data_IF_450561154565
#
_entry.id   IF_450561154565
#
_cell.length_a   1.000
_cell.length_b   1.000
_cell.length_c   1.000
_cell.angle_alpha   90.00
_cell.angle_beta   90.00
_cell.angle_gamma   90.00
#
_symmetry.space_group_name_H-M   'P 1'
#
loop_
_entity.id
_entity.type
_entity.pdbx_description
1 polymer ?
#
# COMPACT_ATOMS: atom_id res chain seq x y z
N UNK A 1 -7.69 4.22 13.30
CA UNK A 1 -8.36 4.98 11.59
C UNK A 1 -9.15 6.15 11.77
N UNK A 2 -9.66 6.90 12.56
CA UNK A 2 -9.94 8.17 13.00
C UNK A 2 -9.02 9.57 12.67
N UNK A 3 -7.62 9.46 12.83
CA UNK A 3 -6.72 9.65 13.16
C UNK A 3 -6.12 10.01 11.63
N UNK A 4 -6.16 8.99 10.62
CA UNK A 4 -5.85 9.04 9.48
C UNK A 4 -6.89 9.60 8.55
N UNK A 5 -7.88 9.40 8.94
CA UNK A 5 -9.68 10.54 8.35
C UNK A 5 -9.42 11.74 8.82
N UNK A 6 -8.68 12.17 9.81
CA UNK A 6 -8.93 13.30 10.47
C UNK A 6 -7.77 14.50 9.36
N UNK A 7 -6.35 13.72 9.52
CA UNK A 7 -5.39 13.96 8.47
C UNK A 7 -5.88 13.83 7.03
N UNK A 8 -6.57 12.80 6.20
CA UNK A 8 -7.39 13.23 5.27
C UNK A 8 -8.33 14.54 4.52
N UNK A 9 -8.79 14.45 5.75
CA UNK A 9 -10.27 15.58 5.88
C UNK A 9 -9.45 16.77 6.07
N UNK A 10 -8.19 17.27 6.48
CA UNK A 10 -7.22 18.50 6.86
C UNK A 10 -6.86 18.53 5.37
N UNK A 11 -6.46 17.67 4.76
CA UNK A 11 -5.34 17.68 3.13
C UNK A 11 -6.39 18.14 2.05
N UNK A 12 -7.66 17.05 2.27
CA UNK A 12 -8.59 17.46 1.16
C UNK A 12 -9.09 18.96 1.38
N UNK A 13 -9.64 19.11 2.09
CA UNK A 13 -9.75 20.63 2.73
C UNK A 13 -8.71 21.83 2.25
N UNK A 14 -7.59 21.64 2.66
CA UNK A 14 -6.61 22.57 2.03
C UNK A 14 -6.38 22.59 0.56
N UNK A 15 -6.44 21.15 -0.10
CA UNK A 15 -6.38 21.35 -1.20
C UNK A 15 -7.38 21.93 -1.92
N UNK A 16 -8.79 21.96 -1.51
CA UNK A 16 -9.56 22.60 -2.49
C UNK A 16 -9.82 24.09 -2.32
N UNK A 17 -8.79 24.27 -1.03
CA UNK A 17 -9.42 26.03 -0.68
C UNK A 17 -8.05 26.87 -1.37
N UNK A 18 -6.89 25.80 -1.31
CA UNK A 18 -5.42 26.53 -2.42
C UNK A 18 -5.10 25.41 -3.25
N UNK A 19 -5.80 24.79 -3.53
CA UNK A 19 -5.13 23.71 -4.86
C UNK A 19 -4.03 23.15 -4.79
N UNK A 20 -3.37 23.18 -3.65
CA UNK A 20 -2.14 22.97 -2.61
C UNK A 20 -2.12 21.99 -1.58
N UNK A 21 -1.25 21.15 -1.19
CA UNK A 21 -1.20 20.20 -0.09
C UNK A 21 -0.12 20.74 0.66
N UNK A 22 0.11 21.43 2.02
CA UNK A 22 1.40 21.90 2.46
C UNK A 22 2.35 20.73 2.79
N UNK A 23 1.65 19.86 3.45
CA UNK A 23 2.48 18.91 4.17
C UNK A 23 3.30 17.90 2.89
N UNK A 24 2.62 17.84 1.53
CA UNK A 24 3.13 17.79 0.61
C UNK A 24 4.31 18.50 0.10
N UNK A 25 4.11 19.84 0.06
CA UNK A 25 5.65 21.22 0.55
C UNK A 25 6.32 20.37 0.91
N UNK A 26 5.74 20.81 2.25
CA UNK A 26 6.98 20.21 3.40
C UNK A 26 7.64 19.24 3.35
N UNK A 27 7.38 17.71 2.94
CA UNK A 27 8.04 16.66 2.71
C UNK A 27 8.83 16.85 1.39
N UNK A 28 8.59 17.64 0.83
CA UNK A 28 9.32 17.75 -0.78
C UNK A 28 10.78 18.42 -0.17
N UNK A 29 10.43 19.47 0.55
CA UNK A 29 11.70 20.60 0.80
C UNK A 29 12.29 19.97 2.01
N UNK A 30 11.95 19.02 3.21
CA UNK A 30 12.68 18.20 4.14
C UNK A 30 13.52 16.86 3.09
N UNK A 31 12.95 16.87 2.11
CA UNK A 31 13.49 15.00 1.65
C UNK A 31 14.45 15.76 0.26
N UNK A 32 14.38 16.89 -0.11
CA UNK A 32 14.86 17.46 -1.57
C UNK A 32 14.23 16.55 -2.93
N UNK A 33 13.18 15.87 -2.55
CA UNK A 33 12.42 15.32 -3.71
C UNK A 33 10.96 15.64 -3.99
N UNK A 34 11.06 15.49 -5.26
CA UNK A 34 9.63 16.10 -5.81
C UNK A 34 8.16 14.69 -5.12
N UNK A 35 7.56 15.88 -4.25
CA UNK A 35 6.39 15.16 -4.60
C UNK A 35 5.08 15.93 -5.05
N UNK A 36 3.86 15.44 -5.72
CA UNK A 36 3.28 16.16 -6.21
C UNK A 36 2.17 16.61 -4.89
N UNK A 37 2.29 17.96 -4.55
CA UNK A 37 1.63 18.78 -4.10
C UNK A 37 0.26 19.60 -4.20
N UNK A 38 -0.07 19.17 -5.65
CA UNK A 38 -1.08 19.89 -6.36
C UNK A 38 -1.97 18.88 -6.85
N UNK A 39 -2.06 17.58 -6.00
CA UNK A 39 -2.99 16.39 -6.52
C UNK A 39 -3.62 15.80 -5.61
N UNK A 40 -4.70 14.28 -5.30
CA UNK A 40 -4.92 14.10 -4.90
C UNK A 40 -4.59 13.19 -4.41
N UNK A 41 -4.42 13.21 -2.75
CA UNK A 41 -3.15 12.24 -2.03
C UNK A 41 -4.14 10.74 -2.49
N UNK A 42 -3.21 9.83 -2.48
CA UNK A 42 -3.70 8.75 -2.39
C UNK A 42 -3.57 7.94 -1.06
N UNK A 43 -4.29 8.27 -0.12
CA UNK A 43 -3.87 7.53 1.47
C UNK A 43 -4.26 5.93 1.39
N UNK A 44 -5.58 5.92 0.80
CA UNK A 44 -5.71 4.37 0.54
C UNK A 44 -6.60 3.99 -0.51
N UNK A 45 -6.90 2.43 -0.23
CA UNK A 45 -8.01 2.11 -1.25
C UNK A 45 -8.22 0.96 -1.03
N UNK A 46 -9.75 0.62 -0.88
CA UNK A 46 -10.71 -0.90 -0.20
C UNK A 46 -10.90 -0.35 0.69
N UNK A 47 -11.51 -1.35 1.73
CA UNK A 47 -12.56 -1.32 2.83
C UNK A 47 -11.36 -1.14 4.01
N UNK A 48 -11.39 0.28 4.79
CA UNK A 48 -10.73 0.24 5.98
C UNK A 48 -10.86 -0.77 7.44
N UNK A 49 -12.20 -1.32 7.42
CA UNK A 49 -12.17 -2.51 7.94
C UNK A 49 -11.23 -4.08 7.54
N UNK A 50 -11.03 -4.17 6.82
CA UNK A 50 -10.44 -5.38 5.71
C UNK A 50 -9.14 -5.93 6.71
N UNK A 51 -9.80 -7.59 7.01
CA UNK A 51 -8.85 -8.21 7.88
C UNK A 51 -7.26 -8.32 7.35
N UNK A 52 -6.93 -8.19 5.68
CA UNK A 52 -5.93 -8.28 5.01
C UNK A 52 -5.35 -6.64 5.02
N UNK A 53 -4.47 -6.24 5.08
CA UNK A 53 -3.53 -4.99 4.74
C UNK A 53 -2.53 -4.80 3.92
N UNK A 54 -2.30 -4.17 2.83
CA UNK A 54 -1.16 -4.16 2.18
C UNK A 54 -0.95 -3.07 2.18
N UNK A 55 0.73 -2.78 2.71
CA UNK A 55 1.37 -1.19 3.21
C UNK A 55 2.46 -1.11 1.62
N UNK A 56 2.29 -0.01 1.42
CA UNK A 56 3.09 0.41 0.06
C UNK A 56 3.85 1.46 0.24
N UNK A 57 4.60 1.52 -0.64
CA UNK A 57 5.71 2.83 -0.58
C UNK A 57 4.57 4.43 -0.69
N UNK A 58 4.80 4.45 -2.26
CA UNK A 58 4.24 5.37 -2.86
C UNK A 58 3.41 5.64 -3.79
N UNK A 59 2.16 6.10 -4.30
CA UNK A 59 1.57 6.06 -5.54
C UNK A 59 2.43 6.41 -6.62
N UNK A 60 2.67 5.55 -7.74
CA UNK A 60 3.72 5.88 -8.89
C UNK A 60 2.48 6.63 -9.28
N UNK A 61 2.75 7.43 -9.66
CA UNK A 61 2.04 9.02 -10.75
C UNK A 61 2.75 9.74 -11.20
N UNK A 62 2.93 10.29 -12.23
CA UNK A 62 3.10 11.27 -13.07
C UNK A 62 3.94 12.51 -12.23
N UNK A 63 4.54 13.16 -12.29
CA UNK A 63 4.80 14.70 -11.81
C UNK A 63 4.21 15.32 -12.19
N UNK A 64 3.34 16.21 -11.36
CA UNK A 64 3.12 17.47 -11.57
C UNK A 64 3.87 18.88 -11.31
N UNK A 65 4.41 19.22 -12.00
CA UNK A 65 5.39 20.44 -12.27
C UNK A 65 4.53 21.75 -12.21
N UNK A 66 3.22 21.62 -12.06
CA UNK A 66 2.30 22.86 -11.96
C UNK A 66 2.64 23.38 -10.66
N UNK A 67 2.38 24.91 -10.22
CA UNK A 67 2.58 25.47 -9.12
C UNK A 67 1.60 25.29 -8.18
N UNK A 68 -0.16 25.13 -9.09
CA UNK A 68 -1.10 24.00 -7.85
C UNK A 68 -2.02 23.36 -9.52
N UNK A 69 -3.17 22.77 -8.68
CA UNK A 69 -4.08 22.12 -9.77
C UNK A 69 -5.12 22.93 -10.81
N UNK A 70 -4.49 21.82 -12.17
CA UNK A 70 -5.30 23.17 -12.70
C UNK A 70 -6.95 22.11 -13.31
N UNK A 71 -7.60 22.82 -13.45
CA UNK A 71 -9.02 22.40 -14.24
C UNK A 71 -9.88 22.32 -12.90
N UNK A 72 -11.22 21.57 -13.17
CA UNK A 72 -12.40 21.47 -11.95
C UNK A 72 -11.60 20.17 -11.14
N UNK A 73 -12.24 20.41 -9.88
CA UNK A 73 -11.86 19.35 -9.07
C UNK A 73 -12.77 18.08 -9.59
N UNK A 74 -11.67 16.79 -9.14
CA UNK A 74 -12.49 15.92 -9.46
C UNK A 74 -13.64 15.03 -8.08
N UNK A 75 -13.23 15.67 -7.31
CA UNK A 75 -14.21 15.36 -6.07
C UNK A 75 -14.92 17.08 -5.45
N UNK A 76 -16.33 16.97 -4.81
CA UNK A 76 -17.15 18.37 -4.86
C UNK A 76 -16.38 18.21 -3.30
N UNK A 77 -16.52 16.80 -2.53
CA UNK A 77 -16.24 16.77 -0.85
C UNK A 77 -15.41 15.72 -0.77
N UNK A 78 -14.73 16.47 0.70
CA UNK A 78 -13.98 14.28 1.62
C UNK A 78 -15.23 13.21 1.36
N UNK A 79 -16.37 13.70 1.98
CA UNK A 79 -17.08 12.07 1.58
C UNK A 79 -16.85 11.39 0.13
N UNK A 80 -17.37 12.71 -0.85
CA UNK A 80 -17.26 11.67 -2.07
C UNK A 80 -15.74 11.10 -2.51
N UNK A 81 -14.45 12.12 -2.22
CA UNK A 81 -12.94 11.57 -2.18
C UNK A 81 -12.52 9.95 -1.79
N UNK A 82 -13.64 10.09 -0.32
CA UNK A 82 -13.76 8.81 0.75
C UNK A 82 -13.83 7.62 0.10
N UNK A 83 -15.18 7.85 -0.05
CA UNK A 83 -16.12 6.88 -0.89
C UNK A 83 -15.08 6.26 -2.41
N UNK A 84 -14.95 7.15 -2.92
CA UNK A 84 -14.01 6.66 -4.59
C UNK A 84 -12.93 5.78 -4.35
N UNK A 85 -12.36 6.15 -2.90
CA UNK A 85 -11.03 5.43 -2.71
C UNK A 85 -11.25 4.51 -2.01
N UNK A 86 -12.85 4.13 -1.43
CA UNK A 86 -13.21 3.39 -0.80
C UNK A 86 -13.64 2.19 -1.61
N UNK A 87 -14.31 2.12 -2.87
CA UNK A 87 -14.84 1.85 -3.66
C UNK A 87 -14.27 1.52 -5.03
N UNK A 88 -12.78 1.54 -4.43
CA UNK A 88 -12.03 1.78 -6.07
C UNK A 88 -12.53 0.69 -7.31
N UNK A 89 -12.40 -0.47 -6.69
CA UNK A 89 -13.00 -1.83 -7.57
C UNK A 89 -13.68 -1.82 -8.32
N UNK A 90 -15.29 -1.60 -7.32
CA UNK A 90 -16.59 -1.33 -7.93
C UNK A 90 -16.49 -0.25 -9.15
N UNK A 91 -15.70 0.53 -9.22
CA UNK A 91 -15.42 2.07 -9.42
C UNK A 91 -14.40 1.57 -11.13
N UNK A 92 -13.80 1.03 -10.69
CA UNK A 92 -12.85 0.98 -12.36
C UNK A 92 -13.18 -0.28 -12.72
N UNK A 93 -13.91 -1.74 -11.89
CA UNK A 93 -13.72 -2.61 -12.59
C UNK A 93 -15.30 -3.52 -12.81
N UNK A 94 -15.82 -2.86 -11.70
CA UNK A 94 -17.75 -3.30 -11.86
C UNK A 94 -18.22 -3.02 -12.69
N UNK A 95 -19.69 -3.48 -12.74
CA UNK A 95 -20.59 -3.56 -14.03
C UNK A 95 -20.73 -2.57 -14.54
N UNK A 96 -20.62 -1.05 -13.81
CA UNK A 96 -21.29 0.01 -14.49
C UNK A 96 -19.97 0.68 -14.78
N UNK A 97 -18.77 0.10 -14.41
CA UNK A 97 -17.19 0.45 -15.54
C UNK A 97 -17.41 0.26 -16.74
N UNK A 98 -16.61 1.11 -17.42
CA UNK A 98 -15.88 0.95 -19.03
C UNK A 98 -14.99 -0.18 -18.98
N UNK A 99 -14.90 -0.66 -17.83
CA UNK A 99 -13.80 -1.60 -17.66
C UNK A 99 -12.13 -1.55 -18.77
N UNK A 100 -12.22 -0.39 -19.05
CA UNK A 100 -10.87 -0.04 -19.84
C UNK A 100 -9.59 -0.08 -19.35
N UNK A 101 -9.43 0.08 -18.04
CA UNK A 101 -8.22 0.01 -17.45
C UNK A 101 -8.10 -1.71 -16.85
N UNK A 102 -6.97 -1.84 -16.90
CA UNK A 102 -6.61 -2.91 -16.65
C UNK A 102 -4.76 -3.14 -16.31
N UNK A 103 -5.25 -2.81 -14.80
CA UNK A 103 -3.29 -2.65 -14.12
C UNK A 103 -2.74 -3.97 -13.80
N UNK A 104 -2.07 -3.98 -14.43
CA UNK A 104 -1.04 -5.17 -14.20
C UNK A 104 -0.69 -4.81 -12.89
N UNK A 105 -0.22 -4.18 -12.30
CA UNK A 105 -0.14 -4.00 -10.63
C UNK A 105 -1.42 -4.44 -9.58
N UNK A 106 -2.60 -4.50 -10.23
CA UNK A 106 -3.47 -4.86 -9.36
C UNK A 106 -3.97 -6.44 -9.61
N UNK A 107 -3.74 -7.12 -10.87
CA UNK A 107 -3.71 -8.12 -11.46
C UNK A 107 -2.88 -8.87 -10.95
N UNK A 108 -1.65 -7.76 -10.32
CA UNK A 108 0.01 -9.10 -9.44
C UNK A 108 -0.59 -8.94 -7.91
N UNK A 109 -1.54 -7.85 -7.48
CA UNK A 109 -1.97 -8.27 -6.09
C UNK A 109 -3.11 -9.55 -5.99
N UNK A 110 -4.26 -9.45 -7.24
CA UNK A 110 -5.09 -10.63 -7.13
C UNK A 110 -3.82 -11.90 -6.72
N UNK A 111 -2.70 -12.21 -7.83
CA UNK A 111 -2.13 -13.37 -7.86
C UNK A 111 -1.42 -13.12 -6.76
N UNK A 112 -1.09 -12.44 -5.22
CA UNK A 112 -0.52 -12.19 -4.21
C UNK A 112 -1.55 -12.79 -2.99
N UNK A 113 -2.32 -12.31 -3.25
CA UNK A 113 -3.43 -12.52 -2.04
C UNK A 113 -4.36 -13.62 -1.95
N UNK A 114 -4.58 -13.98 -3.36
CA UNK A 114 -5.19 -15.62 -3.32
C UNK A 114 -5.21 -16.87 -2.25
N UNK A 115 -3.72 -16.67 -2.70
CA UNK A 115 -3.11 -17.72 -1.52
C UNK A 115 -3.74 -17.54 0.16
N UNK A 116 -4.02 -16.21 0.78
CA UNK A 116 -4.20 -15.94 1.95
C UNK A 116 -5.69 -16.20 2.12
N UNK A 117 -6.84 -16.90 1.25
CA UNK A 117 -7.86 -17.20 1.38
C UNK A 117 -8.48 -16.39 1.97
N UNK A 118 -8.77 -14.91 2.12
CA UNK A 118 -9.49 -14.04 3.12
C UNK A 118 -10.37 -13.14 2.01
N UNK A 119 -10.32 -13.34 0.65
CA UNK A 119 -11.18 -13.02 -0.27
C UNK A 119 -11.45 -14.27 -1.27
N UNK A 120 -12.80 -14.56 -1.43
CA UNK A 120 -12.91 -15.75 -2.64
C UNK A 120 -13.34 -14.94 -3.58
N UNK A 121 -12.48 -15.94 -4.78
CA UNK A 121 -11.89 -15.67 -6.20
C UNK A 121 -12.88 -16.86 -7.21
N UNK A 122 -13.43 -16.21 -8.13
CA UNK A 122 -14.28 -16.71 -9.25
C UNK A 122 -12.92 -16.82 -10.69
N UNK A 123 -13.72 -17.14 -11.83
CA UNK A 123 -13.41 -17.51 -13.07
C UNK A 123 -12.98 -15.89 -13.62
N UNK A 124 -13.56 -15.00 -13.11
CA UNK A 124 -14.03 -14.18 -13.48
C UNK A 124 -12.82 -12.93 -13.24
N UNK A 125 -11.94 -12.18 -14.27
CA UNK A 125 -11.13 -11.46 -14.10
C UNK A 125 -10.98 -10.38 -13.15
N UNK A 126 -12.38 -9.46 -14.16
CA UNK A 126 -12.91 -8.23 -13.58
C UNK A 126 -13.65 -8.27 -11.91
N UNK A 127 -14.56 -9.41 -11.87
CA UNK A 127 -14.77 -9.67 -10.63
C UNK A 127 -13.73 -9.65 -9.54
N UNK A 128 -12.77 -10.66 -9.55
CA UNK A 128 -11.42 -10.73 -8.90
C UNK A 128 -11.01 -9.41 -8.73
N UNK A 129 -10.57 -8.34 -9.78
CA UNK A 129 -10.10 -7.60 -9.70
C UNK A 129 -10.73 -6.38 -9.05
N UNK A 130 -12.53 -6.14 -8.52
CA UNK A 130 -12.95 -5.41 -7.55
C UNK A 130 -12.97 -6.28 -6.53
N UNK A 131 -13.30 -7.61 -6.61
CA UNK A 131 -13.06 -7.93 -4.63
C UNK A 131 -11.54 -7.58 -4.60
N UNK A 132 -10.90 -7.87 -4.74
CA UNK A 132 -9.52 -7.48 -4.49
C UNK A 132 -9.03 -6.13 -4.06
N UNK A 133 -9.84 -5.20 -4.84
CA UNK A 133 -9.53 -3.72 -4.54
C UNK A 133 -10.35 -2.92 -3.54
N UNK A 134 -10.93 -3.85 -3.53
CA UNK A 134 -12.68 -3.23 -2.64
C UNK A 134 -12.66 -4.49 -1.27
N UNK A 135 -11.99 -5.27 -0.78
CA UNK A 135 -12.24 -6.28 -0.07
C UNK A 135 -10.87 -6.31 1.28
N UNK A 136 -10.14 -5.63 0.60
CA UNK A 136 -8.52 -5.55 1.41
C UNK A 136 -8.38 -3.92 1.66
N UNK A 137 -7.56 -3.93 2.43
CA UNK A 137 -6.68 -2.30 3.13
C UNK A 137 -5.82 -2.29 2.14
N UNK A 138 -5.63 -1.45 1.15
CA UNK A 138 -3.80 -0.98 0.61
C UNK A 138 -3.52 0.67 1.42
N UNK A 139 -2.84 0.77 1.79
CA UNK A 139 -2.23 1.78 2.19
C UNK A 139 -1.17 2.52 2.00
N UNK A 140 -0.91 3.53 1.47
CA UNK A 140 0.45 4.50 1.01
C UNK A 140 1.20 5.10 2.20
N UNK A 141 2.54 4.79 2.48
CA UNK A 141 3.37 5.23 3.61
C UNK A 141 3.04 6.61 2.77
N UNK A 142 3.67 7.52 1.56
CA UNK A 142 3.51 8.57 1.75
C UNK A 142 2.30 8.67 0.48
N UNK A 143 0.98 8.93 0.24
CA UNK A 143 0.11 9.36 -0.49
C UNK A 143 -0.03 10.37 -1.21
N UNK A 144 1.29 10.96 -1.38
CA UNK A 144 2.06 12.29 -2.71
C UNK A 144 1.94 11.21 -3.44
N UNK A 145 1.68 11.39 -4.83
CA UNK A 145 2.55 10.99 -6.09
C UNK A 145 3.80 11.48 -6.25
N UNK A 146 4.45 10.15 -6.70
CA UNK A 146 5.81 10.96 -7.66
C UNK A 146 6.22 9.87 -8.43
N UNK A 147 6.56 10.17 -9.83
CA UNK A 147 7.37 9.00 -10.50
C UNK A 147 8.94 8.10 -10.07
N UNK A 148 9.53 9.19 -9.03
CA UNK A 148 10.71 8.86 -8.92
C UNK A 148 10.92 8.70 -7.07
N UNK A 149 10.22 8.59 -6.21
CA UNK A 149 10.52 8.66 -5.27
C UNK A 149 10.97 7.47 -4.36
N UNK A 150 12.70 7.64 -4.07
CA UNK A 150 13.79 6.99 -3.55
C UNK A 150 13.93 7.24 -2.31
N UNK A 151 13.48 6.18 -1.12
CA UNK A 151 13.46 6.41 -0.01
C UNK A 151 15.05 6.45 0.63
N UNK A 152 15.88 5.82 0.23
CA UNK A 152 17.69 6.16 0.31
C UNK A 152 17.66 8.00 0.44
N UNK A 153 17.32 8.78 -0.21
CA UNK A 153 17.32 10.02 -0.31
C UNK A 153 16.47 10.91 1.05
N UNK A 154 15.76 9.80 1.93
CA UNK A 154 15.62 10.49 3.51
C UNK A 154 16.49 10.25 4.13
N UNK A 155 16.64 11.20 5.06
CA UNK A 155 17.23 11.49 6.16
C UNK A 155 16.33 11.94 7.57
N UNK A 156 17.25 11.37 8.36
CA UNK A 156 16.24 11.13 9.90
C UNK A 156 14.93 10.75 9.90
N UNK A 157 14.28 11.45 10.84
CA UNK A 157 12.77 11.36 11.33
C UNK A 157 11.95 12.01 10.61
N UNK A 158 12.49 12.50 9.73
CA UNK A 158 11.12 12.77 8.32
C UNK A 158 9.87 12.17 8.16
N UNK A 159 10.21 10.60 7.74
CA UNK A 159 9.18 9.21 7.76
C UNK A 159 8.57 9.41 8.53
N UNK A 160 8.67 9.63 10.23
CA UNK A 160 8.22 9.07 11.44
C UNK A 160 6.43 9.47 11.44
N UNK A 161 6.23 10.59 11.34
CA UNK A 161 4.63 10.74 11.18
C UNK A 161 4.10 9.99 10.14
N UNK A 162 4.73 9.37 9.07
CA UNK A 162 3.82 9.16 8.06
C UNK A 162 3.86 7.57 9.15
N UNK A 163 4.79 7.02 9.09
CA UNK A 163 5.06 5.59 9.63
C UNK A 163 4.23 5.19 11.09
N UNK A 164 3.80 6.01 11.77
CA UNK A 164 3.24 6.02 13.10
C UNK A 164 1.59 6.31 12.78
N UNK A 165 1.19 7.20 11.58
CA UNK A 165 -0.72 7.20 11.13
C UNK A 165 -0.52 5.89 10.63
N UNK A 166 0.29 5.05 9.88
CA UNK A 166 -0.06 3.94 9.21
C UNK A 166 -0.19 2.85 10.39
N UNK A 167 0.66 2.68 11.42
CA UNK A 167 0.82 1.75 12.46
C UNK A 167 -0.63 1.61 13.29
N UNK A 168 -0.98 3.41 13.71
CA UNK A 168 -2.29 3.74 14.32
C UNK A 168 -3.52 3.00 13.32
N UNK A 169 -3.62 3.51 12.12
CA UNK A 169 -4.52 2.82 11.40
C UNK A 169 -4.40 1.43 11.57
N UNK A 170 -3.25 0.49 11.43
CA UNK A 170 -3.14 -0.82 11.37
C UNK A 170 -3.57 -1.37 12.89
N UNK A 171 -3.72 -0.84 13.99
CA UNK A 171 -4.12 -1.37 15.16
C UNK A 171 -5.47 -0.66 15.41
N UNK A 172 -6.23 0.13 14.87
CA UNK A 172 -7.29 0.42 14.86
C UNK A 172 -8.20 -0.31 14.56
N UNK A 173 -8.43 -1.61 13.73
CA UNK A 173 -8.72 -2.49 13.73
C UNK A 173 -8.20 -4.43 14.11
N UNK A 174 -8.71 -4.98 14.24
CA UNK A 174 -8.16 -6.56 14.54
C UNK A 174 -7.88 -6.87 12.85
N UNK A 175 -6.32 -7.59 12.56
CA UNK A 175 -6.26 -7.82 11.32
C UNK A 175 -5.27 -9.09 11.36
N UNK A 176 -5.80 -10.04 10.25
CA UNK A 176 -5.33 -11.11 10.31
C UNK A 176 -4.29 -10.82 9.20
N UNK A 177 -3.85 -10.34 8.74
CA UNK A 177 -2.34 -10.44 7.87
C UNK A 177 -2.02 -8.65 7.53
N UNK A 178 -0.91 -8.37 8.10
CA UNK A 178 -0.76 -7.14 7.71
C UNK A 178 0.82 -7.18 6.78
N UNK A 179 0.85 -7.15 5.81
CA UNK A 179 2.15 -7.30 4.59
C UNK A 179 2.65 -6.01 4.20
N UNK A 180 4.14 -5.09 4.10
CA UNK A 180 4.85 -4.48 4.14
C UNK A 180 5.52 -4.66 2.77
N UNK A 181 4.61 -4.14 1.76
CA UNK A 181 5.50 -4.57 0.31
C UNK A 181 6.52 -3.82 -0.57
N UNK A 182 7.88 -4.17 -0.04
CA UNK A 182 8.86 -4.48 -0.40
C UNK A 182 9.89 -4.14 0.84
N UNK A 183 11.14 -4.39 0.08
CA UNK A 183 12.43 -4.88 1.33
C UNK A 183 12.67 -3.25 1.79
N UNK A 184 11.94 -1.98 1.30
CA UNK A 184 12.68 -0.85 2.16
C UNK A 184 11.67 -0.66 3.56
N UNK A 185 10.96 -1.17 3.99
CA UNK A 185 10.59 -1.71 4.96
C UNK A 185 10.70 -1.67 6.45
N UNK A 186 12.14 -2.63 6.00
CA UNK A 186 13.17 -3.15 6.77
C UNK A 186 13.95 -2.16 7.60
N UNK A 187 14.36 -1.22 7.13
CA UNK A 187 15.09 0.04 6.99
C UNK A 187 14.09 1.25 7.96
N UNK A 188 12.60 1.39 7.43
CA UNK A 188 11.64 2.21 7.58
C UNK A 188 11.35 2.44 8.95
N UNK A 189 11.35 0.36 9.28
CA UNK A 189 10.31 0.16 10.63
C UNK A 189 11.46 -0.27 11.50
N UNK A 190 12.92 -0.10 11.57
CA UNK A 190 13.63 -0.87 12.10
C UNK A 190 13.45 -0.52 13.82
N UNK A 191 13.23 0.92 14.19
CA UNK A 191 12.87 1.46 15.79
C UNK A 191 11.55 0.60 16.27
N UNK A 192 10.41 0.14 15.46
CA UNK A 192 9.52 -0.96 15.77
C UNK A 192 9.38 -1.56 16.20
N UNK A 193 10.14 -2.78 15.18
CA UNK A 193 10.43 -4.07 15.25
C UNK A 193 11.11 -4.76 16.91
N UNK A 194 10.67 -5.73 16.92
CA UNK A 194 10.91 -5.99 18.44
C UNK A 194 11.30 -7.62 18.10
N UNK A 195 10.65 -8.18 17.63
CA UNK A 195 11.42 -9.65 16.93
C UNK A 195 11.20 -9.68 14.85
N UNK A 196 12.23 -10.68 14.44
CA UNK A 196 12.60 -10.49 13.25
C UNK A 196 13.01 -12.35 13.21
N UNK A 197 12.28 -12.19 12.18
CA UNK A 197 12.94 -13.59 11.15
C UNK A 197 12.72 -13.51 9.61
N UNK A 198 14.26 -13.36 9.27
CA UNK A 198 14.29 -13.33 7.79
C UNK A 198 13.99 -15.03 7.10
N UNK A 199 13.49 -14.94 5.98
CA UNK A 199 13.58 -16.38 5.07
C UNK A 199 13.86 -16.22 3.54
N UNK A 200 15.07 -16.60 2.91
CA UNK A 200 15.20 -16.66 1.55
C UNK A 200 14.66 -17.83 0.68
N UNK A 201 14.43 -18.09 -0.51
CA UNK A 201 13.70 -19.29 -0.94
C UNK A 201 13.72 -19.12 -2.43
N UNK A 202 13.30 -20.29 -3.27
CA UNK A 202 13.59 -20.15 -4.57
C UNK A 202 11.74 -20.46 -5.32
N UNK A 203 11.57 -19.53 -6.13
CA UNK A 203 10.58 -19.64 -6.74
C UNK A 203 10.31 -20.66 -8.01
N UNK A 204 9.18 -21.64 -7.52
CA UNK A 204 8.76 -22.35 -8.88
C UNK A 204 8.79 -21.07 -10.25
N UNK A 205 8.82 -21.80 -11.59
CA UNK A 205 8.43 -21.13 -12.59
C UNK A 205 7.13 -22.09 -13.36
N UNK A 206 6.71 -21.61 -14.27
CA UNK A 206 5.64 -22.17 -14.69
C UNK A 206 6.09 -23.77 -15.58
N UNK A 207 7.54 -23.65 -15.69
CA UNK A 207 7.98 -24.77 -16.22
C UNK A 207 8.67 -25.66 -15.59
N UNK A 208 8.09 -25.60 -13.68
CA UNK A 208 8.52 -26.42 -12.69
C UNK A 208 9.62 -26.39 -12.36
N UNK A 209 10.81 -25.33 -13.15
CA UNK A 209 12.00 -25.42 -13.17
C UNK A 209 11.98 -24.17 -11.86
N UNK A 210 13.45 -24.13 -11.01
CA UNK A 210 13.74 -23.54 -9.83
C UNK A 210 13.84 -21.37 -10.63
N UNK A 211 13.74 -21.04 -9.92
CA UNK A 211 14.13 -19.51 -10.22
C UNK A 211 15.51 -19.58 -9.78
N UNK A 212 16.34 -18.58 -10.91
CA UNK A 212 17.91 -18.57 -10.57
C UNK A 212 17.86 -17.34 -9.58
N UNK A 213 17.27 -16.67 -9.15
CA UNK A 213 17.11 -15.35 -8.34
C UNK A 213 16.22 -15.92 -6.89
N UNK A 214 17.01 -15.78 -5.74
CA UNK A 214 16.20 -16.04 -4.52
C UNK A 214 15.11 -14.78 -4.79
N UNK A 215 13.66 -15.70 -3.90
CA UNK A 215 13.16 -14.25 -3.11
C UNK A 215 13.00 -14.62 -2.14
N UNK A 216 12.49 -13.12 -1.35
CA UNK A 216 12.79 -12.98 0.40
C UNK A 216 11.75 -12.41 1.10
N UNK A 217 11.41 -12.91 2.16
CA UNK A 217 10.36 -12.56 3.27
C UNK A 217 10.80 -11.94 4.75
N UNK A 218 10.17 -11.43 5.52
CA UNK A 218 10.25 -11.61 6.44
C UNK A 218 9.33 -11.72 7.33
N UNK A 219 9.06 -12.20 8.80
CA UNK A 219 8.13 -12.27 9.44
C UNK A 219 8.79 -11.34 10.48
N UNK A 220 7.62 -10.70 11.13
CA UNK A 220 8.07 -9.42 12.23
C UNK A 220 6.99 -9.28 13.25
N UNK A 221 7.57 -8.67 14.38
CA UNK A 221 6.48 -8.29 15.23
C UNK A 221 6.65 -6.80 15.67
N UNK A 222 5.76 -5.72 15.33
CA UNK A 222 6.38 -4.41 15.95
C UNK A 222 5.51 -3.98 17.07
N UNK A 223 6.05 -3.57 18.01
CA UNK A 223 5.46 -3.16 18.99
C UNK A 223 5.23 -1.09 18.69
N UNK A 224 3.69 -0.94 19.08
CA UNK A 224 3.64 0.07 18.86
C UNK A 224 2.68 0.33 20.16
N UNK A 225 2.56 1.77 20.86
CA UNK A 225 1.18 2.06 21.34
C UNK A 225 0.40 0.83 22.35
N UNK A 226 1.86 0.36 22.74
CA UNK A 226 1.27 -0.87 23.80
C UNK A 226 0.71 -1.96 23.18
N UNK A 227 0.28 -1.88 21.96
CA UNK A 227 0.17 -3.23 20.81
C UNK A 227 1.84 -3.45 20.44
N UNK A 228 1.43 -5.17 20.27
CA UNK A 228 1.63 -6.04 19.21
C UNK A 228 1.38 -5.91 17.99
N UNK A 229 1.99 -5.95 16.41
CA UNK A 229 1.42 -6.31 15.46
C UNK A 229 2.45 -7.24 14.88
N UNK A 230 1.93 -8.45 14.47
CA UNK A 230 2.37 -9.55 13.38
C UNK A 230 2.51 -9.01 12.27
N UNK A 231 3.80 -8.99 11.69
CA UNK A 231 3.39 -8.73 10.57
C UNK A 231 4.51 -9.35 9.16
N UNK A 232 4.48 -8.93 7.66
CA UNK A 232 5.61 -9.62 6.66
C UNK A 232 5.75 -8.62 6.42
N UNK A 233 7.06 -8.82 5.58
CA UNK A 233 7.88 -8.07 5.01
C UNK A 233 8.09 -8.52 3.90
N UNK A 234 7.55 -8.42 2.88
CA UNK A 234 7.59 -9.26 1.51
C UNK A 234 8.48 -8.62 0.93
N UNK A 235 9.45 -8.83 0.79
CA UNK A 235 10.96 -8.33 0.26
C UNK A 235 10.80 -8.28 -1.39
N UNK A 236 10.75 -9.09 -1.69
CA UNK A 236 10.60 -9.58 -3.50
C UNK A 236 9.45 -8.58 -4.06
N UNK A 237 8.51 -8.21 -3.05
CA UNK A 237 6.79 -7.92 -3.99
C UNK A 237 7.44 -7.14 -5.18
N UNK A 238 8.35 -5.78 -4.97
CA UNK A 238 8.52 -4.90 -6.00
C UNK A 238 9.34 -5.53 -6.76
N UNK A 239 9.71 -6.72 -7.37
CA UNK A 239 10.18 -7.23 -8.75
C UNK A 239 9.76 -7.25 -9.82
N UNK A 240 10.37 -7.48 -10.97
CA UNK A 240 9.41 -7.49 -12.46
C UNK A 240 9.93 -8.91 -12.64
N UNK A 241 9.24 -9.67 -13.33
CA UNK A 241 8.82 -10.75 -13.82
C UNK A 241 8.49 -11.99 -12.44
N UNK A 242 8.37 -11.44 -10.92
CA UNK A 242 8.29 -12.68 -10.12
C UNK A 242 6.88 -12.95 -10.42
N UNK A 243 7.04 -14.59 -10.06
CA UNK A 243 5.80 -15.08 -10.08
C UNK A 243 5.36 -14.93 -8.74
N UNK A 244 4.09 -14.23 -9.07
CA UNK A 244 3.33 -13.25 -7.64
C UNK A 244 2.62 -14.48 -7.07
N UNK A 245 1.99 -15.66 -7.81
CA UNK A 245 0.97 -16.36 -7.20
C UNK A 245 2.14 -17.40 -6.26
N UNK A 246 3.02 -18.13 -6.70
CA UNK A 246 3.69 -18.60 -5.79
C UNK A 246 4.85 -18.09 -4.67
N UNK A 247 5.01 -16.87 -5.19
CA UNK A 247 5.45 -16.23 -3.76
C UNK A 247 4.45 -15.31 -3.01
N UNK A 248 3.00 -15.37 -3.14
CA UNK A 248 2.14 -14.71 -2.06
C UNK A 248 1.89 -16.00 -1.11
N UNK A 249 1.95 -17.48 -2.03
CA UNK A 249 1.58 -19.14 -1.14
C UNK A 249 2.83 -19.08 -0.33
N UNK A 250 4.44 -18.66 -0.68
CA UNK A 250 5.07 -19.33 0.67
C UNK A 250 5.14 -17.65 1.76
N UNK A 251 4.51 -16.87 1.30
CA UNK A 251 4.41 -15.91 1.74
C UNK A 251 3.61 -15.83 2.86
N UNK A 252 2.64 -16.56 2.59
CA UNK A 252 1.53 -16.89 3.28
C UNK A 252 1.76 -18.38 4.13
N UNK A 253 2.29 -19.06 4.12
CA UNK A 253 2.73 -20.60 4.25
C UNK A 253 4.35 -19.97 5.87
N UNK A 254 5.03 -19.25 5.13
CA UNK A 254 6.09 -18.40 6.34
C UNK A 254 5.34 -17.64 7.38
N UNK A 255 3.88 -16.50 7.00
CA UNK A 255 3.91 -15.82 7.67
C UNK A 255 3.12 -16.86 9.43
N UNK A 256 2.49 -17.37 8.55
CA UNK A 256 1.91 -19.03 9.66
C UNK A 256 2.19 -19.74 10.27
N UNK A 257 3.83 -19.72 10.06
CA UNK A 257 5.00 -20.67 10.43
C UNK A 257 4.90 -20.12 12.42
N UNK A 258 4.85 -21.22 12.61
CA UNK A 258 5.07 -21.12 14.64
C UNK A 258 6.59 -20.77 14.84
N UNK A 259 6.75 -19.85 15.37
CA UNK A 259 8.01 -19.50 15.74
C UNK A 259 8.54 -21.18 17.21
N UNK A 260 9.30 -22.04 16.13
CA UNK A 260 10.09 -23.01 16.99
C UNK A 260 10.72 -22.88 17.96
#
# INVERSE_FOLDING_TARGET
MENLIHIMKNDIKEFHLSRKISRAKNLSEQTGMHVNHNEYPAYFFGDPKAKFVLIHLNPKQQDNKSDGYKGNFKFANFDEYFKFHRYYGKTHYGEQSNKLVKSPFDSKQVRFIKAFNVIEFDDNKYSNLEKVMDNKLQLELLPFGSSKFETALIKGDSLKPYIEILLDTIISQEREYVIFCGKVFETLLKDYIVSKRDYEFKLLKKDESTAKNNSSFSKIVISFNGNEISAGIAKSFAQQGLNMSEYGKKCFQLYNQESL
#
